data_IF_013092536182
#
_entry.id   IF_013092536182
#
_cell.length_a   1.000
_cell.length_b   1.000
_cell.length_c   1.000
_cell.angle_alpha   90.00
_cell.angle_beta   90.00
_cell.angle_gamma   90.00
#
_symmetry.space_group_name_H-M   'P 1'
#
loop_
_entity.id
_entity.type
_entity.pdbx_description
1 polymer ?
#
# COMPACT_ATOMS: atom_id res chain seq x y z
N UNK A 1 -3.40 -18.89 11.88
CA UNK A 1 -3.89 -17.54 11.26
C UNK A 1 -3.45 -16.52 12.08
N UNK A 2 -2.55 -16.51 13.16
CA UNK A 2 -1.80 -14.85 14.07
C UNK A 2 -0.87 -14.69 13.09
N UNK A 3 0.00 -15.30 12.73
CA UNK A 3 1.46 -15.00 11.35
C UNK A 3 1.15 -14.43 10.49
N UNK A 4 -0.46 -14.48 9.76
CA UNK A 4 -0.78 -13.45 8.57
C UNK A 4 -1.52 -12.30 9.15
N UNK A 5 -1.98 -11.92 10.06
CA UNK A 5 -2.48 -10.79 10.59
C UNK A 5 -1.36 -10.06 11.02
N UNK A 6 -0.63 -10.66 11.90
CA UNK A 6 0.98 -9.63 12.18
C UNK A 6 1.25 -9.24 11.18
N UNK A 7 1.72 -9.76 9.90
CA UNK A 7 2.15 -9.03 8.50
C UNK A 7 1.22 -8.34 7.96
N UNK A 8 0.46 -7.81 8.11
CA UNK A 8 -0.76 -7.35 7.66
C UNK A 8 -0.47 -5.91 8.21
N UNK A 9 -0.68 -5.99 9.24
CA UNK A 9 -0.48 -5.16 10.75
C UNK A 9 0.86 -4.41 10.70
N UNK A 10 1.92 -4.79 10.69
CA UNK A 10 3.26 -4.50 10.04
C UNK A 10 3.09 -4.04 8.95
N UNK A 11 2.59 -3.87 7.58
CA UNK A 11 2.61 -3.85 6.20
C UNK A 11 1.52 -1.74 6.88
N UNK A 12 0.41 -2.04 7.20
CA UNK A 12 -0.17 -1.51 7.68
C UNK A 12 -0.06 -0.17 8.49
N UNK A 13 1.56 -0.18 9.15
CA UNK A 13 2.07 0.38 10.01
C UNK A 13 2.62 1.80 9.68
N UNK A 14 2.87 1.57 7.91
CA UNK A 14 3.33 2.37 6.99
C UNK A 14 2.94 3.45 6.36
N UNK A 15 3.31 4.83 6.80
CA UNK A 15 2.59 6.11 6.26
C UNK A 15 3.13 7.23 5.51
N UNK A 16 2.69 8.26 4.94
CA UNK A 16 3.18 9.20 4.27
C UNK A 16 3.93 10.14 5.56
N UNK A 17 3.35 9.77 6.73
CA UNK A 17 3.98 10.79 8.01
C UNK A 17 5.17 9.73 8.70
N UNK A 18 4.67 8.15 8.30
CA UNK A 18 6.12 7.87 9.33
C UNK A 18 6.41 6.24 7.91
N UNK A 19 6.93 6.64 6.93
CA UNK A 19 7.14 5.76 5.97
C UNK A 19 8.79 4.69 6.56
N UNK A 20 9.48 4.91 8.08
CA UNK A 20 9.78 4.26 8.18
C UNK A 20 9.87 3.57 9.69
N UNK A 21 10.30 2.76 10.01
CA UNK A 21 10.11 1.64 11.09
C UNK A 21 11.38 1.03 11.51
N UNK A 22 11.79 0.56 13.13
CA UNK A 22 12.57 -0.03 13.76
C UNK A 22 11.96 -1.35 13.92
N UNK A 23 12.59 -2.18 14.32
CA UNK A 23 12.24 -3.91 15.01
C UNK A 23 11.30 -3.23 16.05
N UNK A 24 12.47 -2.61 17.30
CA UNK A 24 11.72 -2.15 18.46
C UNK A 24 10.70 -1.40 18.22
N UNK A 25 10.83 -0.32 17.58
CA UNK A 25 9.47 0.62 17.46
C UNK A 25 8.15 -0.31 16.99
N UNK A 26 8.32 -1.57 15.98
CA UNK A 26 6.81 -1.87 15.67
C UNK A 26 6.55 -3.12 16.75
N UNK A 27 7.36 -2.97 17.65
CA UNK A 27 7.22 -4.16 18.49
C UNK A 27 6.22 -3.42 19.96
N UNK A 28 6.97 -2.04 19.88
CA UNK A 28 6.05 -1.65 20.96
C UNK A 28 4.27 -0.81 20.19
N UNK A 29 4.70 -1.08 19.19
CA UNK A 29 3.58 -0.40 18.61
C UNK A 29 2.46 -1.50 18.83
N UNK A 30 2.43 -2.67 18.37
CA UNK A 30 1.80 -3.32 18.58
C UNK A 30 1.41 -4.85 19.39
N UNK A 31 2.59 -4.35 20.61
CA UNK A 31 2.57 -5.10 21.85
C UNK A 31 3.04 -6.14 21.27
N UNK A 32 4.18 -6.50 20.71
CA UNK A 32 4.44 -7.68 20.43
C UNK A 32 6.25 -8.00 20.98
N UNK A 33 6.69 -9.14 20.90
CA UNK A 33 7.79 -9.14 21.75
C UNK A 33 8.80 -9.28 20.27
N UNK A 34 9.92 -8.60 20.73
CA UNK A 34 10.92 -8.25 20.02
C UNK A 34 11.46 -9.42 18.94
N UNK A 35 11.57 -10.30 19.30
CA UNK A 35 11.89 -11.17 18.02
C UNK A 35 10.49 -12.24 17.38
N UNK A 36 9.18 -11.64 17.44
CA UNK A 36 8.25 -11.92 16.72
C UNK A 36 8.35 -10.37 15.69
N UNK A 37 8.21 -9.36 16.46
CA UNK A 37 8.52 -8.24 15.23
C UNK A 37 9.49 -8.70 13.73
N UNK A 38 11.11 -8.85 14.70
CA UNK A 38 11.72 -9.12 13.88
C UNK A 38 11.30 -10.49 13.02
N UNK A 39 11.23 -11.62 13.44
CA UNK A 39 10.61 -12.78 12.26
C UNK A 39 9.52 -12.00 11.10
N UNK A 40 8.84 -11.41 11.46
CA UNK A 40 7.96 -10.72 10.95
C UNK A 40 8.58 -9.86 9.80
N UNK A 41 9.04 -8.48 10.09
CA UNK A 41 9.60 -8.12 9.41
C UNK A 41 10.56 -8.79 8.37
N UNK A 42 11.53 -9.50 8.90
CA UNK A 42 12.50 -10.15 8.05
C UNK A 42 11.99 -11.12 7.12
N UNK A 43 10.71 -11.79 7.14
CA UNK A 43 9.48 -12.83 6.14
C UNK A 43 9.26 -11.37 4.97
N UNK A 44 9.28 -10.25 5.60
CA UNK A 44 8.29 -9.48 4.75
C UNK A 44 9.75 -8.55 3.71
N UNK A 45 10.87 -8.91 4.16
CA UNK A 45 12.31 -8.15 3.23
C UNK A 45 12.28 -9.91 2.44
N UNK A 46 12.27 -10.75 2.96
CA UNK A 46 12.60 -12.43 1.97
C UNK A 46 11.56 -12.22 0.60
N UNK A 47 10.67 -12.02 1.26
CA UNK A 47 9.49 -11.78 -0.05
C UNK A 47 8.94 -10.12 -0.94
N UNK A 48 10.36 -9.04 -0.56
CA UNK A 48 10.10 -7.81 -1.13
C UNK A 48 9.11 -6.97 -0.44
N UNK A 49 8.46 -7.13 0.14
CA UNK A 49 7.31 -6.28 0.52
C UNK A 49 8.24 -5.27 1.41
N UNK A 50 9.08 -5.34 2.42
CA UNK A 50 9.86 -4.47 2.83
C UNK A 50 11.31 -4.62 2.36
N UNK A 51 11.96 -3.37 2.64
CA UNK A 51 13.38 -3.07 2.21
C UNK A 51 14.13 -2.95 3.79
N UNK A 52 15.63 -3.41 4.02
CA UNK A 52 15.91 -2.76 5.29
C UNK A 52 17.10 -2.02 4.82
N UNK A 53 17.25 -1.11 5.34
CA UNK A 53 18.59 -0.32 5.17
C UNK A 53 19.61 -0.69 6.29
N UNK A 54 20.84 -0.96 5.03
CA UNK A 54 22.06 -1.67 6.42
C UNK A 54 22.78 -0.90 6.87
N UNK A 55 22.76 0.77 7.11
CA UNK A 55 23.44 1.45 7.65
C UNK A 55 22.51 1.67 8.80
N UNK A 56 21.24 1.91 8.88
CA UNK A 56 20.59 2.55 9.96
C UNK A 56 19.50 1.61 10.33
N UNK A 57 19.25 0.14 9.99
CA UNK A 57 18.57 -1.47 10.18
C UNK A 57 17.09 -0.62 10.49
N UNK A 58 16.69 0.41 9.36
CA UNK A 58 15.25 0.84 9.52
C UNK A 58 14.59 0.14 8.25
N UNK A 59 13.33 -0.16 8.53
CA UNK A 59 12.76 -0.92 7.38
C UNK A 59 11.38 -0.33 6.69
N UNK A 60 11.52 -0.19 5.52
CA UNK A 60 10.66 0.98 4.69
C UNK A 60 10.09 -0.39 3.21
N UNK A 61 8.70 0.68 2.89
CA UNK A 61 7.90 -0.48 2.19
C UNK A 61 8.72 -0.81 1.07
N UNK A 62 8.84 -2.02 0.05
CA UNK A 62 9.56 -2.76 -0.45
C UNK A 62 8.81 -2.28 -1.85
N UNK A 63 9.74 -3.14 -3.29
CA UNK A 63 9.13 -2.81 -4.76
C UNK A 63 7.79 -3.84 -5.14
N UNK A 64 7.76 -4.69 -4.01
CA UNK A 64 6.33 -5.88 -4.20
C UNK A 64 5.03 -5.56 -3.85
N UNK A 65 5.44 -4.10 -2.83
CA UNK A 65 3.78 -3.01 -2.67
C UNK A 65 3.22 -2.28 -3.64
N UNK A 66 4.57 -2.36 -4.42
CA UNK A 66 4.22 -1.19 -6.05
C UNK A 66 3.13 -1.99 -7.23
N UNK A 67 4.11 -3.31 -7.16
CA UNK A 67 3.58 -4.19 -7.84
C UNK A 67 2.05 -4.39 -7.81
N UNK A 68 1.76 -4.94 -6.50
CA UNK A 68 0.36 -5.36 -5.88
C UNK A 68 -0.43 -3.97 -6.25
N UNK A 69 -0.40 -2.38 -5.83
CA UNK A 69 -1.39 -1.59 -6.22
C UNK A 69 -1.16 -1.56 -7.29
N UNK A 70 -0.44 -1.69 -8.45
CA UNK A 70 -0.45 -1.91 -9.77
C UNK A 70 -1.69 -2.79 -10.16
N UNK A 71 -1.81 -4.15 -10.09
CA UNK A 71 -1.91 -4.97 -9.97
C UNK A 71 -3.66 -4.80 -9.53
N UNK A 72 -3.85 -4.53 -8.28
CA UNK A 72 -5.18 -3.76 -7.67
C UNK A 72 -5.59 -3.05 -8.46
N UNK A 73 -5.00 -1.74 -9.07
CA UNK A 73 -5.63 -0.46 -9.96
C UNK A 73 -6.14 -1.53 -11.26
N UNK A 74 -5.70 -2.23 -11.79
CA UNK A 74 -6.16 -3.16 -12.89
C UNK A 74 -7.43 -3.90 -12.47
N UNK A 75 -7.25 -4.33 -11.39
CA UNK A 75 -8.27 -5.41 -10.99
C UNK A 75 -9.50 -4.65 -11.09
N UNK A 76 -10.26 -3.63 -11.20
CA UNK A 76 -11.35 -2.86 -12.23
C UNK A 76 -11.98 -2.50 -11.01
N UNK A 77 -12.07 -2.40 -9.57
CA UNK A 77 -13.65 -2.59 -8.94
C UNK A 77 -13.48 -0.36 -8.77
N UNK A 78 -12.42 0.21 -8.97
CA UNK A 78 -12.40 1.68 -8.66
C UNK A 78 -13.12 2.12 -9.91
N UNK A 79 -13.04 1.60 -11.81
CA UNK A 79 -13.56 1.87 -12.97
C UNK A 79 -15.03 1.39 -12.74
N UNK A 80 -15.34 0.44 -12.10
CA UNK A 80 -16.77 -0.57 -12.02
C UNK A 80 -17.62 0.57 -11.21
N UNK A 81 -17.10 1.08 -9.89
CA UNK A 81 -18.13 2.02 -9.03
C UNK A 81 -18.26 3.51 -9.84
N UNK A 82 -17.14 3.90 -10.81
CA UNK A 82 -16.85 5.18 -11.40
C UNK A 82 -17.95 5.02 -12.11
N UNK A 83 -17.73 4.43 -13.34
CA UNK A 83 -18.45 3.95 -14.44
C UNK A 83 -19.89 4.74 -14.43
N UNK A 84 -20.93 4.39 -13.71
CA UNK A 84 -22.33 4.30 -13.08
C UNK A 84 -22.49 6.14 -13.77
N UNK A 85 -21.49 6.84 -12.73
CA UNK A 85 -21.21 8.35 -12.36
C UNK A 85 -20.90 9.01 -13.71
N UNK A 86 -19.99 8.53 -14.21
CA UNK A 86 -19.64 9.06 -15.32
C UNK A 86 -20.26 9.12 -16.21
N UNK A 87 -21.52 7.94 -16.78
CA UNK A 87 -22.49 7.88 -17.61
C UNK A 87 -23.92 8.42 -17.17
N UNK A 88 -23.68 8.86 -15.55
CA UNK A 88 -24.62 10.10 -15.52
C UNK A 88 -24.36 11.63 -16.30
N UNK A 89 -22.87 11.85 -15.85
CA UNK A 89 -22.26 13.24 -16.20
C UNK A 89 -22.47 13.64 -17.78
N UNK A 90 -21.88 12.42 -18.27
CA UNK A 90 -21.99 12.34 -20.00
C UNK A 90 -23.86 12.62 -20.34
N UNK A 91 -24.43 11.82 -19.94
CA UNK A 91 -25.55 12.06 -20.07
C UNK A 91 -26.09 13.63 -19.69
N UNK A 92 -26.00 14.29 -18.73
CA UNK A 92 -26.12 15.63 -18.21
C UNK A 92 -25.73 16.49 -18.98
N UNK A 93 -24.05 16.67 -19.57
CA UNK A 93 -23.49 17.71 -20.52
C UNK A 93 -23.67 17.41 -21.73
N UNK A 94 -23.70 16.50 -22.44
CA UNK A 94 -23.07 15.56 -23.47
C UNK A 94 -21.33 15.70 -23.79
N UNK A 95 -20.60 15.75 -22.84
CA UNK A 95 -19.21 16.16 -22.88
C UNK A 95 -18.93 14.80 -22.64
N UNK A 96 -17.85 14.72 -23.15
CA UNK A 96 -16.84 13.88 -22.51
C UNK A 96 -16.15 13.56 -21.60
N UNK A 97 -16.46 12.41 -20.35
CA UNK A 97 -16.09 12.56 -19.19
C UNK A 97 -14.64 11.87 -18.69
N UNK A 98 -13.77 11.73 -17.72
CA UNK A 98 -13.25 10.96 -17.61
C UNK A 98 -12.39 11.61 -15.92
N UNK A 99 -12.06 9.91 -15.28
CA UNK A 99 -11.69 9.98 -13.45
C UNK A 99 -10.53 10.30 -14.03
N UNK A 100 -9.69 11.21 -13.25
CA UNK A 100 -8.07 11.17 -12.99
C UNK A 100 -8.00 11.07 -11.94
N UNK A 101 -6.57 10.42 -11.30
CA UNK A 101 -6.21 9.46 -9.87
C UNK A 101 -4.88 10.11 -9.91
N UNK A 102 -4.35 11.28 -8.51
CA UNK A 102 -3.16 11.07 -8.36
C UNK A 102 -2.64 9.79 -8.83
N UNK A 103 -1.27 10.08 -9.14
CA UNK A 103 0.18 9.12 -9.35
C UNK A 103 1.21 9.66 -9.62
N UNK A 104 2.17 9.92 -8.52
CA UNK A 104 3.53 10.67 -8.42
C UNK A 104 3.43 12.23 -8.39
N UNK A 105 3.79 12.61 -9.75
CA UNK A 105 3.84 13.78 -10.15
C UNK A 105 2.83 14.42 -10.94
N UNK A 106 2.03 13.71 -11.10
CA UNK A 106 0.93 13.33 -12.25
C UNK A 106 -0.67 12.80 -12.00
N UNK A 107 -0.90 12.69 -12.85
CA UNK A 107 -2.36 12.26 -12.86
C UNK A 107 -2.58 11.07 -13.95
N UNK A 108 -3.23 9.93 -13.68
CA UNK A 108 -3.72 8.83 -14.76
C UNK A 108 -5.15 8.62 -15.06
N UNK A 109 -5.53 8.54 -16.22
CA UNK A 109 -6.85 8.59 -16.53
C UNK A 109 -7.00 6.72 -15.88
N UNK A 110 -7.93 6.87 -15.35
CA UNK A 110 -8.75 6.18 -14.67
C UNK A 110 -10.12 4.88 -15.19
N UNK A 111 -11.39 6.19 -15.46
CA UNK A 111 -12.18 5.76 -15.93
C UNK A 111 -12.63 6.61 -17.24
#
# INVERSE_FOLDING_TARGET
>A
LQGADRALLALLSFTERRPEWGVSEMARRHGWDKAVAQRVLTTLVSRSFLSCDPATRRYRLGPAVSRLARVGEHSGVLPSLVRPILAGLLRETGESVVLNVPQGAGYRCAA
#
